data_IF_656840079116
#
_entry.id   IF_656840079116
#
_cell.length_a   1.000
_cell.length_b   1.000
_cell.length_c   1.000
_cell.angle_alpha   90.00
_cell.angle_beta   90.00
_cell.angle_gamma   90.00
#
_symmetry.space_group_name_H-M   'P 1'
#
loop_
_entity.id
_entity.type
_entity.pdbx_description
1 polymer ?
#
# COMPACT_ATOMS: atom_id res chain seq x y z
N UNK A 1 6.61 -21.69 2.48
CA UNK A 1 6.88 -21.36 3.32
C UNK A 1 6.17 -19.96 3.52
N UNK A 2 6.30 -18.88 3.03
CA UNK A 2 5.40 -17.62 3.32
C UNK A 2 3.80 -17.97 2.63
N UNK A 3 3.85 -18.63 1.79
CA UNK A 3 2.11 -18.90 2.10
C UNK A 3 1.34 -19.98 3.44
N UNK A 4 2.16 -20.56 3.59
CA UNK A 4 1.87 -20.83 5.05
C UNK A 4 1.46 -19.73 6.11
N UNK A 5 2.27 -19.40 6.45
CA UNK A 5 2.33 -18.34 7.26
C UNK A 5 1.10 -17.38 7.16
N UNK A 6 0.84 -16.88 5.71
CA UNK A 6 -0.50 -16.06 4.82
C UNK A 6 -1.54 -16.46 5.75
N UNK A 7 -1.75 -18.52 5.75
CA UNK A 7 -2.99 -19.18 5.78
C UNK A 7 -3.07 -19.13 7.28
N UNK A 8 -1.88 -19.42 7.92
CA UNK A 8 -1.78 -19.13 9.61
C UNK A 8 -2.85 -17.90 9.99
N UNK A 9 -2.07 -16.76 9.33
CA UNK A 9 -2.48 -15.05 9.97
C UNK A 9 -4.30 -15.50 9.68
N UNK A 10 -4.75 -15.99 8.76
CA UNK A 10 -6.16 -15.75 8.38
C UNK A 10 -6.89 -16.96 9.36
N UNK A 11 -6.25 -17.91 9.43
CA UNK A 11 -7.05 -19.14 10.22
C UNK A 11 -7.25 -18.01 11.86
N UNK A 12 -5.90 -17.38 12.26
CA UNK A 12 -6.09 -16.86 13.60
C UNK A 12 -6.82 -15.66 13.12
N UNK A 13 -7.15 -14.47 12.70
CA UNK A 13 -8.18 -13.67 12.25
C UNK A 13 -9.77 -13.83 12.26
N UNK A 14 -9.01 -15.27 11.57
CA UNK A 14 -11.10 -15.42 11.15
C UNK A 14 -11.75 -16.30 12.84
N UNK A 15 -11.10 -16.50 13.59
CA UNK A 15 -10.88 -17.14 14.92
C UNK A 15 -11.35 -15.74 16.19
N UNK A 16 -11.22 -14.73 15.58
CA UNK A 16 -11.30 -13.56 16.62
C UNK A 16 -12.78 -13.00 15.95
N UNK A 17 -13.24 -12.30 17.23
CA UNK A 17 -14.61 -12.23 17.45
C UNK A 17 -14.56 -10.56 16.81
N UNK A 18 -14.11 -9.79 16.39
CA UNK A 18 -13.32 -8.29 15.97
C UNK A 18 -13.46 -8.27 14.61
N UNK A 19 -13.12 -9.83 14.03
CA UNK A 19 -12.87 -9.85 12.32
C UNK A 19 -13.91 -11.09 11.98
N UNK A 20 -14.59 -10.24 10.70
CA UNK A 20 -16.01 -10.66 10.22
C UNK A 20 -15.91 -11.42 8.80
N UNK A 21 -15.07 -10.17 8.13
CA UNK A 21 -15.45 -10.36 6.76
C UNK A 21 -13.49 -10.05 6.04
N UNK A 22 -13.20 -11.04 4.89
CA UNK A 22 -12.06 -11.01 4.16
C UNK A 22 -11.88 -9.62 4.05
N UNK A 23 -12.42 -8.81 4.01
CA UNK A 23 -11.98 -7.02 4.52
C UNK A 23 -11.10 -6.79 5.65
N UNK A 24 -11.96 -7.27 6.59
CA UNK A 24 -11.27 -7.34 8.34
C UNK A 24 -10.21 -7.81 8.12
N UNK A 25 -9.77 -9.05 7.59
CA UNK A 25 -8.34 -9.58 7.59
C UNK A 25 -7.36 -9.26 6.53
N UNK A 26 -8.04 -8.87 5.30
CA UNK A 26 -7.53 -7.87 5.04
C UNK A 26 -6.09 -6.47 5.55
N UNK A 27 -7.66 -5.57 6.20
CA UNK A 27 -7.02 -4.66 6.77
C UNK A 27 -6.06 -5.06 8.12
N UNK A 28 -6.09 -5.53 8.56
CA UNK A 28 -5.35 -6.10 10.05
C UNK A 28 -4.46 -6.46 9.50
N UNK A 29 -4.22 -7.70 8.82
CA UNK A 29 -2.85 -8.28 8.37
C UNK A 29 -1.87 -7.10 7.30
N UNK A 30 -2.76 -6.16 6.91
CA UNK A 30 -2.18 -5.05 6.12
C UNK A 30 -1.19 -3.81 6.75
N UNK A 31 -1.55 -3.88 8.20
CA UNK A 31 -1.31 -2.67 8.99
C UNK A 31 -0.21 -3.55 9.72
N UNK A 32 -0.10 -4.66 10.67
CA UNK A 32 0.73 -5.34 11.12
C UNK A 32 2.20 -5.78 10.38
N UNK A 33 1.79 -6.27 8.88
CA UNK A 33 2.80 -6.25 7.61
C UNK A 33 3.40 -5.24 7.50
N UNK A 34 3.13 -3.76 7.63
CA UNK A 34 3.61 -2.31 7.03
C UNK A 34 4.66 -2.07 8.21
N UNK A 35 3.70 -2.58 9.65
CA UNK A 35 4.91 -2.13 10.25
C UNK A 35 6.19 -3.21 10.95
N UNK A 36 6.20 -4.26 10.07
CA UNK A 36 7.14 -5.27 10.07
C UNK A 36 8.30 -4.73 8.83
N UNK A 37 7.46 -4.36 8.17
CA UNK A 37 7.87 -3.76 6.79
C UNK A 37 8.91 -2.52 6.86
N UNK A 38 8.35 -1.54 8.05
CA UNK A 38 9.25 -0.50 7.98
C UNK A 38 9.84 -0.97 9.04
N UNK A 39 10.13 -1.47 10.09
CA UNK A 39 11.60 -2.18 10.65
C UNK A 39 12.47 -2.30 9.91
N UNK A 40 11.91 -3.56 8.84
CA UNK A 40 12.82 -4.10 7.58
C UNK A 40 13.57 -2.77 6.86
N UNK A 41 12.90 -2.05 6.79
CA UNK A 41 13.28 -0.60 5.88
C UNK A 41 14.89 0.27 6.49
N UNK A 42 14.37 0.71 7.74
CA UNK A 42 14.96 1.47 8.59
C UNK A 42 16.01 0.78 8.87
N UNK A 43 16.53 -0.79 8.97
CA UNK A 43 17.48 -1.26 8.87
C UNK A 43 18.44 -1.29 7.89
N UNK A 44 17.80 -1.36 6.63
CA UNK A 44 18.48 -1.03 5.08
C UNK A 44 19.56 0.31 5.41
N UNK A 45 18.26 1.02 5.83
CA UNK A 45 18.44 2.43 5.59
C UNK A 45 20.04 3.18 6.69
N UNK A 46 19.57 2.39 7.84
CA UNK A 46 21.19 2.50 8.55
C UNK A 46 21.65 1.88 8.58
N UNK A 47 21.85 0.28 7.95
CA UNK A 47 23.01 -0.34 7.32
C UNK A 47 23.89 0.83 6.17
N UNK A 48 22.96 1.19 4.93
CA UNK A 48 23.44 2.01 4.29
C UNK A 48 24.12 3.29 5.09
N UNK A 49 23.64 4.04 5.71
CA UNK A 49 24.03 5.25 6.37
C UNK A 49 25.81 5.38 6.76
N UNK A 50 25.54 3.87 7.56
CA UNK A 50 26.76 3.28 8.32
C UNK A 50 27.77 3.00 7.14
N UNK A 51 27.44 2.16 6.24
CA UNK A 51 28.37 2.09 5.15
C UNK A 51 29.11 3.31 4.45
N UNK A 52 28.35 4.38 4.38
CA UNK A 52 28.83 5.92 3.79
C UNK A 52 29.12 7.15 4.81
N UNK A 53 29.17 6.38 6.40
CA UNK A 53 29.65 7.18 7.20
C UNK A 53 28.36 8.27 7.46
N UNK A 54 27.11 7.83 7.37
CA UNK A 54 26.38 8.91 7.52
C UNK A 54 25.78 8.63 9.04
N UNK A 55 25.32 9.62 9.83
CA UNK A 55 23.91 9.33 10.89
C UNK A 55 22.53 8.96 10.14
N UNK A 56 21.80 8.16 10.81
CA UNK A 56 21.06 7.52 10.43
C UNK A 56 19.92 8.34 11.48
N UNK A 57 18.87 8.61 10.84
CA UNK A 57 17.80 8.37 12.50
C UNK A 57 16.56 8.17 11.81
N UNK A 58 15.82 7.59 12.87
CA UNK A 58 15.32 6.49 13.06
C UNK A 58 13.70 7.49 12.46
N UNK A 59 12.72 6.66 11.85
CA UNK A 59 11.46 7.34 11.85
C UNK A 59 10.44 6.97 13.01
N UNK A 60 10.68 5.72 13.39
CA UNK A 60 9.98 5.07 14.21
C UNK A 60 10.96 5.39 15.85
N UNK A 61 10.26 6.12 16.85
CA UNK A 61 11.02 6.49 17.76
C UNK A 61 11.30 4.69 18.51
N UNK A 62 11.79 4.53 19.49
CA UNK A 62 12.73 3.59 19.91
C UNK A 62 11.90 2.65 20.92
N UNK A 63 10.86 3.12 21.59
CA UNK A 63 9.37 2.30 22.22
C UNK A 63 8.21 2.05 21.72
N UNK A 64 8.28 2.35 19.97
CA UNK A 64 7.28 2.04 19.34
C UNK A 64 8.24 0.98 18.24
N UNK A 65 9.41 0.72 18.08
CA UNK A 65 10.20 -0.11 17.31
C UNK A 65 9.45 -1.40 16.97
N UNK A 66 9.49 -2.37 15.99
CA UNK A 66 9.11 -3.74 16.07
C UNK A 66 10.03 -4.48 17.22
N UNK A 67 10.81 -4.40 17.14
CA UNK A 67 11.95 -4.80 17.96
C UNK A 67 11.98 -4.71 19.19
N UNK A 68 10.57 -3.76 19.91
CA UNK A 68 10.57 -3.42 21.22
C UNK A 68 9.18 -4.16 21.84
N UNK A 69 8.29 -3.69 20.55
CA UNK A 69 6.65 -4.20 21.12
C UNK A 69 6.13 -5.54 20.50
N UNK A 70 6.55 -5.67 19.45
CA UNK A 70 5.92 -6.47 18.55
C UNK A 70 7.11 -7.14 18.83
N UNK A 71 8.12 -8.09 18.36
CA UNK A 71 9.17 -8.64 18.81
C UNK A 71 10.28 -9.05 19.37
N UNK A 72 10.14 -8.35 20.71
CA UNK A 72 11.01 -8.52 21.60
C UNK A 72 12.18 -9.63 21.59
N UNK A 73 13.10 -9.97 21.21
CA UNK A 73 14.08 -10.79 20.96
C UNK A 73 15.48 -11.24 22.13
N UNK A 74 14.95 -12.25 22.52
CA UNK A 74 16.62 -12.59 23.64
C UNK A 74 17.61 -12.77 23.06
N UNK A 75 18.70 -12.46 23.87
CA UNK A 75 19.89 -12.70 22.71
C UNK A 75 20.36 -14.17 21.76
N UNK A 76 19.50 -15.27 22.36
CA UNK A 76 19.60 -16.26 21.60
C UNK A 76 18.70 -16.30 20.30
N UNK A 77 18.08 -15.45 19.75
CA UNK A 77 17.01 -14.69 18.69
C UNK A 77 15.56 -15.49 18.77
N UNK A 78 15.19 -15.60 20.44
CA UNK A 78 13.58 -16.23 20.54
C UNK A 78 13.20 -15.35 20.95
N UNK A 79 11.58 -14.95 20.73
CA UNK A 79 10.80 -13.96 21.83
C UNK A 79 10.98 -14.10 22.94
N UNK A 80 10.86 -12.65 23.49
CA UNK A 80 11.22 -12.98 24.89
C UNK A 80 9.61 -12.96 25.54
N UNK A 81 9.81 -14.29 26.40
CA UNK A 81 8.51 -14.29 27.56
C UNK A 81 7.67 -13.16 27.70
N UNK A 82 8.63 -12.07 28.63
CA UNK A 82 7.35 -11.16 28.69
C UNK A 82 7.01 -10.19 27.70
N UNK A 83 7.15 -10.68 26.26
CA UNK A 83 6.42 -9.75 25.26
C UNK A 83 5.12 -9.87 25.82
N UNK A 84 4.64 -8.58 25.17
CA UNK A 84 3.14 -8.20 25.43
C UNK A 84 2.12 -9.06 25.06
N UNK A 85 1.21 -9.36 25.56
CA UNK A 85 0.21 -10.32 25.41
C UNK A 85 -1.07 -10.05 25.56
N UNK A 86 -2.41 -10.81 25.39
CA UNK A 86 -3.53 -10.50 25.85
C UNK A 86 -4.03 -8.93 26.02
N UNK A 87 -4.54 -8.15 27.41
CA UNK A 87 -5.37 -6.79 26.94
C UNK A 87 -4.13 -5.72 27.23
N UNK A 88 -3.20 -6.51 27.51
CA UNK A 88 -1.87 -5.06 27.63
C UNK A 88 -1.56 -4.79 26.33
N UNK A 89 -1.15 -6.34 25.46
CA UNK A 89 -1.40 -5.99 24.07
C UNK A 89 -2.07 -4.93 23.58
N UNK A 90 -3.10 -5.52 23.45
CA UNK A 90 -4.08 -4.50 22.79
C UNK A 90 -4.37 -3.10 23.26
N UNK A 91 -4.22 -3.17 24.53
CA UNK A 91 -4.43 -1.68 25.24
C UNK A 91 -2.98 -1.05 24.64
N UNK A 92 -1.75 -1.73 24.27
CA UNK A 92 -1.05 -1.33 24.04
C UNK A 92 -0.92 -0.44 22.70
N UNK A 93 -1.56 -1.48 21.67
CA UNK A 93 -2.13 -0.75 20.40
C UNK A 93 -2.77 0.08 20.05
N UNK A 94 -4.02 0.05 20.90
CA UNK A 94 -4.70 0.92 20.58
C UNK A 94 -4.59 2.17 21.95
N UNK A 95 -4.16 2.64 22.45
CA UNK A 95 -4.13 3.21 23.30
C UNK A 95 -2.70 4.53 23.42
N UNK A 96 -1.23 3.38 22.90
CA UNK A 96 -0.24 4.17 22.81
C UNK A 96 0.07 4.21 21.22
N UNK A 97 0.24 2.90 20.62
CA UNK A 97 0.74 2.74 19.16
C UNK A 97 0.25 3.71 17.97
N UNK A 98 -0.81 3.84 17.86
CA UNK A 98 -1.86 3.84 17.14
C UNK A 98 -2.14 5.59 17.28
N UNK A 99 -1.62 6.07 18.27
CA UNK A 99 -1.99 7.51 18.33
C UNK A 99 -0.59 8.02 18.44
N UNK A 100 0.14 7.42 18.72
CA UNK A 100 1.66 7.73 18.18
C UNK A 100 2.03 7.66 16.81
N UNK A 101 1.54 6.92 15.68
CA UNK A 101 2.04 6.55 14.16
C UNK A 101 0.83 8.03 13.56
N UNK A 102 -0.18 7.93 14.13
CA UNK A 102 -0.91 8.97 13.63
C UNK A 102 -0.31 10.64 13.76
N UNK A 103 0.62 10.56 14.57
CA UNK A 103 1.00 12.00 14.96
C UNK A 103 2.56 11.96 14.01
N UNK A 104 2.97 11.27 13.45
CA UNK A 104 4.04 11.17 12.54
C UNK A 104 3.86 12.20 11.25
N UNK A 105 2.43 12.21 10.53
CA UNK A 105 2.50 13.25 9.80
C UNK A 105 2.56 14.75 10.05
N UNK A 106 2.68 14.97 11.29
CA UNK A 106 2.67 16.30 11.75
C UNK A 106 3.89 16.92 11.70
N UNK A 107 4.97 16.04 11.64
CA UNK A 107 6.43 16.25 11.01
C UNK A 107 6.83 15.55 9.87
N UNK A 108 6.13 15.47 8.70
CA UNK A 108 6.01 15.62 7.05
C UNK A 108 6.31 16.43 6.79
N UNK A 109 7.54 17.37 5.59
CA UNK A 109 7.36 18.44 5.16
C UNK A 109 6.72 18.10 3.73
N UNK A 110 6.18 16.87 3.42
CA UNK A 110 5.32 16.93 1.97
C UNK A 110 4.84 15.04 2.11
N UNK A 111 3.51 15.25 1.42
CA UNK A 111 3.00 14.12 1.06
C UNK A 111 3.39 12.82 0.77
N UNK A 112 4.73 13.24 -0.31
CA UNK A 112 5.42 11.92 -1.01
C UNK A 112 6.13 11.58 -0.08
N UNK A 113 6.05 11.96 1.05
CA UNK A 113 6.86 11.19 2.18
C UNK A 113 6.38 9.41 2.85
N UNK A 114 7.65 8.83 2.96
CA UNK A 114 7.02 7.81 4.31
C UNK A 114 6.36 8.22 5.14
N UNK A 115 6.79 9.18 6.13
CA UNK A 115 6.40 9.83 7.19
C UNK A 115 4.76 9.89 7.41
N UNK A 116 4.42 10.75 6.37
CA UNK A 116 3.11 11.36 5.79
C UNK A 116 2.51 10.04 5.79
N UNK A 117 2.98 8.75 4.79
CA UNK A 117 2.16 8.00 4.06
C UNK A 117 1.45 7.15 5.99
N UNK A 118 2.32 7.05 6.67
CA UNK A 118 2.81 5.93 8.12
C UNK A 118 1.16 7.16 8.79
N UNK A 119 1.12 8.07 9.20
CA UNK A 119 0.32 9.07 9.64
C UNK A 119 -1.28 8.82 9.27
N UNK A 120 -1.34 9.38 7.90
CA UNK A 120 -2.60 9.28 7.33
C UNK A 120 -2.96 7.13 7.31
N UNK A 121 -2.12 6.45 7.08
CA UNK A 121 -2.41 5.19 7.53
C UNK A 121 -3.30 5.05 8.64
N UNK A 122 -2.49 5.29 9.84
CA UNK A 122 -2.84 5.33 10.58
C UNK A 122 -3.45 6.15 11.68
N UNK A 123 -4.05 7.25 10.55
CA UNK A 123 -5.18 8.03 11.19
C UNK A 123 -6.44 7.25 10.65
N UNK A 124 -6.77 6.82 9.84
CA UNK A 124 -8.16 5.99 8.94
C UNK A 124 -8.12 4.32 10.03
N UNK A 125 -6.97 3.81 10.19
CA UNK A 125 -6.93 2.69 10.74
C UNK A 125 -7.32 2.75 12.16
N UNK A 126 -8.25 1.23 12.31
CA UNK A 126 -8.61 1.03 13.60
C UNK A 126 -8.20 -0.64 13.94
N UNK A 127 -7.80 -0.55 14.71
CA UNK A 127 -7.31 -2.15 15.27
C UNK A 127 -8.66 -2.58 15.66
N UNK A 128 -9.11 -3.80 15.01
CA UNK A 128 -10.53 -4.76 15.26
C UNK A 128 -10.34 -6.06 16.35
N UNK A 129 -8.78 -6.35 16.23
CA UNK A 129 -8.70 -7.46 16.65
C UNK A 129 -8.37 -7.62 17.98
N UNK A 130 -9.96 -8.09 18.62
CA UNK A 130 -9.94 -8.39 20.02
C UNK A 130 -9.32 -8.97 20.95
N UNK A 131 -8.82 -9.81 20.89
CA UNK A 131 -7.66 -11.13 21.65
C UNK A 131 -6.51 -10.49 21.18
N UNK A 132 -5.75 -10.40 22.32
CA UNK A 132 -4.61 -9.65 22.34
C UNK A 132 -3.76 -11.21 22.02
N UNK A 133 -3.91 -12.42 22.23
CA UNK A 133 -3.39 -13.97 22.27
C UNK A 133 -2.97 -13.81 20.93
N UNK A 134 -4.57 -13.46 19.91
CA UNK A 134 -4.82 -13.80 18.65
C UNK A 134 -3.91 -12.76 17.88
N UNK A 135 -3.85 -11.71 18.32
CA UNK A 135 -2.80 -10.27 17.63
C UNK A 135 -1.57 -10.70 17.72
N UNK A 136 -1.14 -11.40 19.02
CA UNK A 136 0.25 -11.91 19.29
C UNK A 136 0.87 -13.26 18.22
N UNK A 137 -0.14 -13.81 18.18
CA UNK A 137 -0.09 -14.92 17.42
C UNK A 137 0.27 -14.20 15.57
N UNK A 138 -0.45 -13.84 15.16
CA UNK A 138 -0.61 -12.93 14.00
C UNK A 138 0.97 -11.96 14.00
N UNK A 139 1.31 -11.13 14.72
CA UNK A 139 2.58 -10.37 15.01
C UNK A 139 4.19 -11.67 15.02
N UNK A 140 3.70 -13.02 15.72
CA UNK A 140 4.75 -14.12 15.55
C UNK A 140 4.80 -14.34 14.53
N UNK A 141 3.85 -15.11 13.54
CA UNK A 141 3.54 -15.29 11.94
C UNK A 141 4.34 -14.11 11.13
N UNK A 142 3.64 -12.97 11.65
CA UNK A 142 4.46 -11.76 10.82
C UNK A 142 5.87 -11.58 11.03
N UNK A 143 6.66 -11.66 12.14
CA UNK A 143 7.82 -11.79 12.41
C UNK A 143 8.65 -12.63 11.42
N UNK A 144 7.93 -14.07 11.35
CA UNK A 144 9.21 -14.81 10.33
C UNK A 144 9.49 -14.30 8.74
N UNK A 145 8.29 -13.33 8.54
CA UNK A 145 8.39 -13.17 7.20
C UNK A 145 10.02 -11.78 6.94
N UNK A 146 10.36 -12.22 6.05
CA UNK A 146 11.42 -10.99 5.55
C UNK A 146 11.13 -10.58 3.99
N UNK A 147 11.94 -8.98 4.41
CA UNK A 147 11.61 -8.48 2.79
C UNK A 147 12.77 -7.97 2.62
N UNK A 148 13.87 -8.80 2.93
CA UNK A 148 15.44 -7.79 2.40
C UNK A 148 15.84 -8.26 0.85
N UNK A 149 14.99 -9.14 0.09
CA UNK A 149 16.18 -9.37 -1.38
C UNK A 149 14.33 -8.99 -1.99
N UNK A 150 15.01 -8.78 -3.62
CA UNK A 150 14.05 -8.40 -3.95
C UNK A 150 12.96 -9.50 -4.43
N UNK A 151 13.54 -11.26 -4.35
CA UNK A 151 12.78 -12.19 -4.67
C UNK A 151 11.62 -12.55 -3.64
N UNK A 152 11.97 -12.05 -2.30
CA UNK A 152 11.60 -12.09 -1.28
C UNK A 152 10.22 -10.87 -1.17
N UNK A 153 10.50 -9.95 -1.50
CA UNK A 153 9.02 -8.75 -1.80
C UNK A 153 8.75 -8.99 -2.80
N UNK A 154 9.15 -9.91 -3.92
CA UNK A 154 7.93 -10.62 -4.82
C UNK A 154 6.74 -11.74 -4.61
N UNK A 155 7.60 -13.05 -3.97
CA UNK A 155 6.90 -13.52 -3.58
C UNK A 155 5.98 -13.23 -2.47
N UNK A 156 6.43 -12.06 -2.01
CA UNK A 156 5.47 -11.24 -0.61
C UNK A 156 4.27 -10.70 -1.80
N UNK A 157 4.43 -9.67 -2.51
CA UNK A 157 3.38 -9.07 -3.32
C UNK A 157 2.50 -10.25 -3.88
N UNK A 158 3.10 -11.23 -4.43
CA UNK A 158 2.07 -12.61 -5.26
C UNK A 158 1.01 -12.78 -3.80
N UNK A 159 1.73 -13.27 -2.93
CA UNK A 159 0.89 -13.34 -1.77
C UNK A 159 -0.49 -12.25 -1.06
N UNK A 160 0.36 -11.21 -1.29
CA UNK A 160 -0.85 -9.96 -1.08
C UNK A 160 -1.79 -9.94 -2.22
N UNK A 161 -1.32 -10.13 -3.37
CA UNK A 161 -2.62 -9.61 -4.68
C UNK A 161 -3.50 -10.79 -4.39
N UNK A 162 -2.77 -12.29 -3.92
CA UNK A 162 -4.02 -13.09 -3.76
C UNK A 162 -4.61 -12.79 -2.56
N UNK A 163 -4.59 -12.24 -1.58
CA UNK A 163 -5.67 -11.85 -0.64
C UNK A 163 -6.34 -10.70 -1.31
N UNK A 164 -5.80 -9.56 -2.04
CA UNK A 164 -6.43 -8.47 -2.66
C UNK A 164 -7.88 -9.41 -3.72
N UNK A 165 -7.18 -10.52 -4.21
CA UNK A 165 -8.04 -10.95 -5.13
C UNK A 165 -8.80 -11.93 -4.54
N UNK A 166 -9.02 -12.25 -3.43
CA UNK A 166 -9.95 -12.80 -2.75
C UNK A 166 -11.21 -11.68 -2.00
N UNK A 167 -10.79 -10.85 -1.21
CA UNK A 167 -11.69 -9.71 -0.57
C UNK A 167 -12.10 -9.35 -2.06
N UNK A 168 -11.48 -9.05 -2.96
CA UNK A 168 -12.46 -8.66 -4.34
C UNK A 168 -13.71 -9.49 -4.77
N UNK A 169 -13.72 -10.36 -4.45
CA UNK A 169 -14.62 -12.31 -5.12
C UNK A 169 -15.49 -12.19 -3.88
N UNK A 170 -15.22 -11.43 -2.81
CA UNK A 170 -15.77 -11.87 -1.32
C UNK A 170 -16.85 -10.50 -1.15
N UNK A 171 -18.40 -11.03 -1.88
CA UNK A 171 -19.35 -10.58 -1.97
C UNK A 171 -19.62 -9.39 -2.44
N UNK A 172 -20.77 -8.46 -1.99
CA UNK A 172 -21.37 -7.64 -3.17
C UNK A 172 -20.43 -5.94 -3.35
N UNK A 173 -19.69 -6.06 -2.22
CA UNK A 173 -18.34 -4.53 -2.35
C UNK A 173 -17.22 -4.79 -2.53
N UNK A 174 -16.71 -6.17 -2.64
CA UNK A 174 -15.31 -6.59 -3.29
C UNK A 174 -14.75 -5.71 -4.63
N UNK A 175 -15.92 -5.70 -5.32
CA UNK A 175 -15.56 -5.28 -6.76
C UNK A 175 -15.18 -3.74 -6.58
N UNK A 176 -15.33 -2.95 -5.96
CA UNK A 176 -14.99 -1.54 -5.80
C UNK A 176 -13.41 -1.13 -5.49
N UNK A 177 -12.53 -2.55 -4.93
CA UNK A 177 -11.35 -2.75 -4.53
C UNK A 177 -10.62 -3.08 -5.76
N UNK A 178 -11.13 -3.48 -6.60
CA UNK A 178 -10.30 -5.05 -7.50
C UNK A 178 -10.88 -4.92 -8.63
N UNK A 179 -9.76 -4.41 -9.46
CA UNK A 179 -9.81 -4.81 -11.04
C UNK A 179 -9.19 -6.11 -11.33
N UNK A 180 -9.87 -7.25 -12.41
CA UNK A 180 -9.20 -8.29 -12.70
C UNK A 180 -7.75 -8.28 -13.15
N UNK A 181 -6.78 -8.65 -12.99
CA UNK A 181 -5.26 -8.71 -13.26
C UNK A 181 -5.26 -8.94 -14.61
N UNK A 182 -6.24 -10.26 -15.39
CA UNK A 182 -6.11 -10.29 -16.40
C UNK A 182 -6.32 -8.87 -17.80
N UNK A 183 -7.00 -7.94 -17.37
CA UNK A 183 -7.97 -6.82 -17.87
C UNK A 183 -6.83 -5.85 -17.23
N UNK A 184 -6.30 -5.45 -16.06
CA UNK A 184 -5.51 -4.55 -16.26
C UNK A 184 -3.50 -4.72 -17.19
N UNK A 185 -3.22 -6.20 -16.92
CA UNK A 185 -2.20 -6.50 -17.85
C UNK A 185 -2.38 -5.82 -19.51
N UNK A 186 -3.20 -6.80 -19.84
CA UNK A 186 -4.15 -6.44 -21.31
C UNK A 186 -3.95 -4.69 -21.67
N UNK A 187 -4.45 -4.00 -20.69
CA UNK A 187 -4.75 -2.26 -21.34
C UNK A 187 -2.98 -1.90 -21.06
N UNK A 188 -2.43 -2.33 -20.01
CA UNK A 188 -0.83 -2.27 -20.29
C UNK A 188 0.19 -1.85 -20.92
N UNK A 189 -0.40 -3.75 -21.38
CA UNK A 189 0.23 -3.76 -22.43
C UNK A 189 0.10 -3.15 -23.66
N UNK A 190 -1.47 -2.56 -23.99
CA UNK A 190 -1.37 -1.61 -25.17
C UNK A 190 -1.26 -0.37 -25.04
N UNK A 191 -1.24 -0.23 -23.63
CA UNK A 191 -0.61 1.95 -23.52
C UNK A 191 0.88 1.92 -23.46
N UNK A 192 1.50 0.37 -23.39
CA UNK A 192 3.04 0.54 -23.53
C UNK A 192 3.76 1.55 -22.80
N UNK A 193 3.33 1.74 -21.19
CA UNK A 193 4.16 3.45 -20.60
C UNK A 193 5.87 2.67 -20.77
N UNK A 194 6.30 4.51 -20.89
CA UNK A 194 7.78 4.41 -20.91
C UNK A 194 8.66 4.91 -19.87
N UNK A 195 9.61 4.49 -19.67
CA UNK A 195 10.20 5.43 -18.28
C UNK A 195 10.46 7.19 -18.86
N UNK A 196 9.86 7.65 -17.88
CA UNK A 196 9.84 9.15 -17.73
C UNK A 196 8.38 9.57 -17.93
N UNK A 197 7.58 8.75 -18.34
CA UNK A 197 6.24 9.04 -18.14
C UNK A 197 5.42 9.32 -16.97
N UNK A 198 4.52 10.13 -16.54
CA UNK A 198 4.08 9.92 -15.69
C UNK A 198 2.51 9.60 -15.61
N UNK A 199 2.11 8.37 -14.94
CA UNK A 199 1.20 7.91 -14.93
C UNK A 199 0.19 7.90 -13.37
N UNK A 200 -0.74 8.09 -13.95
CA UNK A 200 -2.38 8.89 -13.02
C UNK A 200 -3.18 7.38 -12.66
N UNK A 201 -3.59 7.26 -11.99
CA UNK A 201 -5.12 6.69 -11.43
C UNK A 201 -5.97 7.29 -10.46
N UNK A 202 -7.05 8.35 -11.02
CA UNK A 202 -7.78 8.77 -10.36
C UNK A 202 -9.18 8.24 -9.24
N UNK A 203 -8.59 6.06 -9.36
CA UNK A 203 -10.19 5.97 -8.69
C UNK A 203 -8.66 4.75 -7.87
N UNK A 204 -7.87 4.52 -7.46
CA UNK A 204 -6.25 4.01 -7.25
C UNK A 204 -6.92 2.15 -6.95
N UNK A 205 -8.21 2.29 -6.09
CA UNK A 205 -8.35 1.15 -5.81
C UNK A 205 -7.63 0.36 -4.83
N UNK A 206 -7.54 -1.08 -5.24
CA UNK A 206 -6.13 -1.68 -4.60
C UNK A 206 -4.92 -1.12 -5.61
N UNK A 207 -4.57 -0.38 -6.06
CA UNK A 207 -3.34 0.24 -7.36
C UNK A 207 -2.76 -0.60 -8.26
N UNK A 208 -3.91 -1.51 -8.57
CA UNK A 208 -3.58 -2.36 -9.64
C UNK A 208 -2.85 -1.92 -11.01
N UNK A 209 -3.19 -0.82 -11.63
CA UNK A 209 -2.42 -0.22 -13.05
C UNK A 209 -1.54 -0.18 -12.53
N UNK A 210 -1.36 0.83 -11.40
CA UNK A 210 0.26 1.43 -10.86
C UNK A 210 0.91 0.45 -10.72
N UNK A 211 0.84 -0.43 -9.96
CA UNK A 211 1.81 -1.87 -9.45
C UNK A 211 2.25 -2.88 -11.04
N UNK A 212 1.19 -2.91 -12.32
CA UNK A 212 1.41 -3.74 -13.31
C UNK A 212 2.12 -2.61 -14.01
N UNK A 213 2.01 -1.43 -14.42
CA UNK A 213 2.42 -0.38 -14.84
C UNK A 213 3.90 -0.25 -14.22
N UNK A 214 4.38 -0.32 -13.32
CA UNK A 214 5.97 -0.60 -12.10
C UNK A 214 6.38 -2.09 -12.71
N UNK A 215 5.82 -3.05 -13.26
CA UNK A 215 6.66 -4.38 -13.03
C UNK A 215 6.60 -4.12 -14.72
N UNK A 216 5.46 -3.75 -15.72
CA UNK A 216 6.20 -3.25 -16.42
C UNK A 216 7.02 -2.65 -17.62
N UNK A 217 7.33 -1.50 -17.13
CA UNK A 217 8.52 -0.99 -16.88
C UNK A 217 9.90 -1.31 -16.39
N UNK A 218 9.97 -1.85 -15.72
CA UNK A 218 10.99 -2.79 -14.88
C UNK A 218 11.04 -3.98 -15.48
N UNK A 219 10.48 -4.69 -16.08
CA UNK A 219 10.74 -5.89 -16.92
C UNK A 219 10.66 -5.59 -18.87
N UNK A 220 10.16 -4.47 -19.07
CA UNK A 220 10.53 -4.02 -20.53
C UNK A 220 11.90 -4.03 -21.23
N UNK A 221 11.91 -4.96 -22.33
CA UNK A 221 13.24 -5.51 -23.04
C UNK A 221 13.93 -6.70 -22.49
N UNK A 222 13.17 -7.08 -21.46
CA UNK A 222 13.60 -8.82 -20.74
C UNK A 222 13.03 -10.01 -21.72
N UNK A 223 12.35 -9.56 -22.87
CA UNK A 223 11.40 -10.85 -23.59
C UNK A 223 12.20 -11.27 -24.48
N UNK A 224 13.63 -10.99 -24.52
CA UNK A 224 14.42 -11.58 -25.27
C UNK A 224 14.32 -10.81 -26.71
N UNK A 225 13.52 -10.15 -27.21
CA UNK A 225 13.15 -9.24 -28.42
C UNK A 225 14.03 -7.88 -28.47
N UNK A 226 14.47 -7.59 -27.92
CA UNK A 226 15.02 -6.02 -27.34
C UNK A 226 16.60 -5.95 -27.02
N UNK A 227 17.23 -5.36 -27.45
CA UNK A 227 18.61 -4.97 -26.47
C UNK A 227 18.20 -4.66 -25.11
N UNK A 228 18.59 -5.32 -23.77
CA UNK A 228 18.34 -5.71 -22.26
C UNK A 228 18.84 -4.07 -22.14
N UNK A 229 18.00 -3.22 -22.32
CA UNK A 229 18.92 -1.83 -21.21
C UNK A 229 18.66 -2.19 -19.93
N UNK A 230 19.68 -2.40 -18.76
CA UNK A 230 19.53 -2.36 -17.36
C UNK A 230 19.01 -0.89 -17.29
N UNK A 231 18.42 -1.03 -16.31
CA UNK A 231 17.74 0.42 -15.65
C UNK A 231 19.17 1.21 -14.99
N UNK A 232 18.79 2.54 -15.58
CA UNK A 232 20.51 3.04 -14.74
C UNK A 232 19.68 3.56 -13.15
N UNK A 233 20.64 4.05 -12.32
CA UNK A 233 20.15 4.43 -10.98
C UNK A 233 18.81 5.64 -11.33
N UNK A 234 19.54 6.79 -12.47
CA UNK A 234 18.46 7.84 -12.80
C UNK A 234 17.25 6.93 -12.85
N UNK A 235 16.81 6.00 -13.62
CA UNK A 235 15.54 5.25 -14.25
C UNK A 235 15.01 4.83 -12.87
N UNK A 236 15.41 4.67 -11.74
CA UNK A 236 15.51 3.86 -10.15
C UNK A 236 14.57 4.75 -9.90
N UNK A 237 15.30 5.69 -9.66
CA UNK A 237 15.05 7.08 -8.73
C UNK A 237 13.75 7.64 -9.54
N UNK A 238 13.32 7.61 -10.78
CA UNK A 238 12.15 8.07 -11.23
C UNK A 238 11.16 7.32 -11.13
N UNK A 239 11.31 5.95 -11.45
CA UNK A 239 10.66 4.86 -10.94
C UNK A 239 9.87 4.69 -9.73
N UNK A 240 11.10 5.41 -8.68
CA UNK A 240 10.40 5.39 -6.92
C UNK A 240 9.56 6.46 -6.81
N UNK A 241 10.04 7.49 -7.75
CA UNK A 241 9.09 9.38 -6.74
C UNK A 241 8.80 9.85 -7.74
N UNK A 242 8.87 9.90 -9.71
CA UNK A 242 8.23 10.50 -10.18
C UNK A 242 7.28 9.78 -11.44
N UNK A 243 6.88 8.74 -11.68
CA UNK A 243 5.80 8.06 -12.15
C UNK A 243 5.05 7.58 -11.71
N UNK A 244 4.12 6.81 -10.59
CA UNK A 244 3.12 6.85 -10.32
C UNK A 244 2.60 7.57 -9.28
N UNK A 245 1.44 8.06 -9.94
CA UNK A 245 0.21 8.77 -8.92
C UNK A 245 -0.74 8.60 -9.07
N UNK A 246 -1.70 9.15 -8.04
CA UNK A 246 -2.96 8.48 -7.54
C UNK A 246 -3.45 9.14 -6.70
N UNK A 247 -4.94 9.19 -7.02
CA UNK A 247 -6.18 9.66 -6.00
C UNK A 247 -6.82 8.41 -5.10
N UNK A 248 -7.26 8.21 -4.21
CA UNK A 248 -7.99 6.96 -3.37
C UNK A 248 -9.01 8.20 -2.82
N UNK A 249 -10.40 8.27 -2.78
CA UNK A 249 -11.41 8.22 -1.23
C UNK A 249 -11.85 7.52 -0.39
N UNK A 250 -11.52 6.25 -0.61
CA UNK A 250 -11.99 4.84 0.70
C UNK A 250 -10.85 4.95 1.20
N UNK A 251 -11.12 5.13 2.35
CA UNK A 251 -9.35 4.54 3.54
C UNK A 251 -9.09 3.27 3.36
N UNK A 252 -9.98 2.20 3.25
CA UNK A 252 -9.01 0.39 3.11
C UNK A 252 -8.50 0.81 1.87
N UNK A 253 -9.50 1.29 1.04
CA UNK A 253 -8.76 0.87 -0.52
C UNK A 253 -7.40 1.94 -0.62
N UNK A 254 -7.35 3.04 -0.05
CA UNK A 254 -6.29 3.53 -0.09
C UNK A 254 -5.15 3.08 0.37
N UNK A 255 -4.55 2.41 1.68
CA UNK A 255 -4.34 1.34 2.40
C UNK A 255 -3.91 0.63 2.09
N UNK A 256 -5.12 -0.50 1.31
CA UNK A 256 -4.01 -1.40 0.35
C UNK A 256 -3.77 -1.31 -1.00
N UNK A 257 -3.99 0.19 -1.30
CA UNK A 257 -3.41 0.45 -2.41
C UNK A 257 -1.66 0.75 -2.35
N UNK A 258 -1.26 1.98 -1.05
CA UNK A 258 -0.19 2.08 -0.84
C UNK A 258 0.46 1.01 -0.39
N UNK A 259 0.29 -0.16 0.62
CA UNK A 259 0.81 -1.29 1.19
C UNK A 259 1.32 -2.21 -0.56
N UNK A 260 0.04 -2.36 -1.41
CA UNK A 260 0.79 -3.04 -2.62
C UNK A 260 1.55 -2.17 -3.25
N UNK A 261 1.89 -0.98 -3.62
CA UNK A 261 2.77 -0.29 -4.34
C UNK A 261 3.76 -0.64 -3.58
N UNK A 262 4.21 -0.42 -2.19
CA UNK A 262 5.27 -1.42 -1.67
C UNK A 262 5.85 -2.22 -1.45
N UNK A 263 4.62 -3.58 -1.38
CA UNK A 263 5.45 -4.53 -2.00
C UNK A 263 5.71 -4.96 -2.97
N UNK A 264 5.30 -4.13 -4.03
CA UNK A 264 5.78 -4.15 -5.27
C UNK A 264 7.41 -3.79 -5.23
N UNK A 265 7.34 -3.03 -4.64
CA UNK A 265 9.09 -2.05 -4.32
C UNK A 265 9.20 -0.34 -4.49
N UNK A 266 8.36 0.05 -4.25
CA UNK A 266 7.53 1.30 -4.35
C UNK A 266 7.79 1.93 -3.35
N UNK A 267 8.25 2.42 -2.85
CA UNK A 267 8.24 2.66 -1.39
C UNK A 267 7.57 4.32 -0.87
N UNK A 268 7.86 4.94 -2.16
CA UNK A 268 6.83 6.12 -1.21
C UNK A 268 6.11 6.68 -2.62
N UNK A 269 4.58 5.62 -2.98
CA UNK A 269 3.89 6.21 -4.11
C UNK A 269 3.46 7.52 -3.82
N UNK A 270 3.52 8.54 -5.08
CA UNK A 270 2.35 9.30 -5.11
C UNK A 270 0.91 9.54 -5.26
N UNK A 271 0.38 8.76 -4.33
CA UNK A 271 -1.12 8.11 -3.92
C UNK A 271 -1.35 8.80 -2.74
N UNK A 272 -2.63 10.25 -2.99
CA UNK A 272 -3.25 10.89 -1.85
C UNK A 272 -4.96 10.14 -1.55
N UNK A 273 -4.95 10.31 -0.12
CA UNK A 273 -5.90 9.92 0.50
C UNK A 273 -6.83 11.44 0.08
N UNK A 274 -8.21 11.17 -1.08
CA UNK A 274 -8.58 12.26 -1.15
C UNK A 274 -9.74 12.03 -1.94
N UNK A 275 -10.97 13.11 -2.45
CA UNK A 275 -11.96 13.30 -3.34
C UNK A 275 -11.84 13.33 -4.31
N UNK A 276 -10.87 12.38 -5.59
CA UNK A 276 -10.54 13.17 -6.81
C UNK A 276 -11.75 13.97 -7.71
N UNK A 277 -12.60 14.30 -7.30
CA UNK A 277 -13.99 15.06 -7.88
C UNK A 277 -14.10 16.75 -6.83
N UNK A 278 -13.55 16.42 -6.13
CA UNK A 278 -13.24 17.61 -4.85
C UNK A 278 -12.21 19.12 -5.75
N UNK A 279 -11.35 18.80 -6.27
CA UNK A 279 -10.07 19.42 -7.04
C UNK A 279 -11.75 20.34 -8.20
N UNK A 280 -11.27 21.69 -8.39
CA UNK A 280 -11.93 22.41 -9.69
C UNK A 280 -10.82 22.54 -10.25
N UNK A 281 -11.27 21.94 -11.72
CA UNK A 281 -10.54 21.75 -12.94
C UNK A 281 -10.17 23.11 -13.47
N UNK A 282 -10.62 24.28 -13.43
CA UNK A 282 -10.33 25.35 -13.17
C UNK A 282 -8.73 25.77 -12.75
N UNK A 283 -8.41 24.93 -11.57
CA UNK A 283 -7.25 25.25 -10.91
C UNK A 283 -6.13 24.71 -11.34
N UNK A 284 -6.26 23.33 -12.17
CA UNK A 284 -5.08 22.33 -12.66
C UNK A 284 -4.74 23.08 -14.23
N UNK A 285 -3.25 23.24 -14.19
CA UNK A 285 -2.38 24.18 -14.59
C UNK A 285 -1.63 22.67 -15.48
N UNK A 286 -0.65 23.05 -16.88
CA UNK A 286 0.06 22.34 -17.31
C UNK A 286 0.75 21.20 -16.61
N UNK A 287 1.56 21.95 -15.72
CA UNK A 287 2.16 21.62 -15.02
C UNK A 287 1.53 20.05 -14.19
N UNK A 288 0.91 20.39 -13.70
CA UNK A 288 -0.28 18.93 -13.40
C UNK A 288 -0.86 17.95 -13.93
N UNK A 289 -0.74 18.13 -15.10
CA UNK A 289 -1.14 16.77 -16.62
C UNK A 289 -0.27 15.89 -16.14
N UNK A 290 -0.42 14.95 -16.10
CA UNK A 290 0.00 12.81 -16.66
C UNK A 290 0.11 12.74 -17.94
N UNK A 291 1.09 12.07 -18.46
CA UNK A 291 1.59 11.67 -19.55
C UNK A 291 -0.15 9.92 -19.61
N UNK A 292 0.07 9.67 -19.18
CA UNK A 292 -1.22 8.33 -18.88
C UNK A 292 -1.75 8.41 -17.72
N UNK A 293 -3.29 8.33 -18.74
CA UNK A 293 -4.53 7.94 -17.26
C UNK A 293 -4.82 6.49 -17.46
N UNK A 294 -4.64 5.80 -16.21
CA UNK A 294 -5.13 4.45 -15.50
C UNK A 294 -5.96 4.25 -14.96
N UNK A 295 -7.60 3.91 -15.04
CA UNK A 295 -8.08 4.14 -13.93
C UNK A 295 -9.46 3.12 -14.13
N UNK A 296 -9.80 2.50 -13.12
CA UNK A 296 -11.24 1.85 -13.23
C UNK A 296 -12.21 2.72 -12.35
N UNK A 297 -12.95 3.77 -12.86
CA UNK A 297 -13.74 4.32 -11.65
C UNK A 297 -14.78 3.80 -11.68
N UNK A 298 -15.37 4.28 -10.26
CA UNK A 298 -16.75 3.45 -9.82
C UNK A 298 -17.94 3.29 -10.48
N UNK A 299 -18.64 1.80 -11.09
CA UNK A 299 -19.75 2.40 -11.76
C UNK A 299 -20.91 2.80 -11.10
N UNK A 300 -21.02 2.83 -9.95
CA UNK A 300 -22.80 3.68 -9.40
C UNK A 300 -22.15 4.50 -8.05
N UNK A 301 -22.88 5.77 -7.73
CA UNK A 301 -22.97 6.12 -6.71
C UNK A 301 -23.70 7.70 -6.70
N UNK A 302 -24.43 7.88 -5.88
CA UNK A 302 -24.97 9.19 -5.59
C UNK A 302 -24.08 9.97 -5.06
N UNK A 303 -23.95 11.58 -6.30
CA UNK A 303 -22.91 12.73 -6.03
C UNK A 303 -23.65 13.40 -4.42
N UNK A 304 -23.04 13.82 -3.74
CA UNK A 304 -23.22 14.82 -2.45
C UNK A 304 -23.22 16.01 -3.56
N UNK A 305 -24.45 16.71 -3.28
CA UNK A 305 -24.94 17.68 -4.20
C UNK A 305 -24.02 19.15 -4.23
N UNK A 306 -22.80 19.40 -3.36
CA UNK A 306 -22.07 20.45 -3.81
C UNK A 306 -20.90 20.11 -4.69
N UNK A 307 -20.89 18.73 -5.18
CA UNK A 307 -19.68 18.65 -6.46
C UNK A 307 -20.37 18.61 -7.62
N UNK A 308 -21.65 18.51 -7.69
CA UNK A 308 -22.27 18.66 -9.07
C UNK A 308 -21.97 19.67 -10.26
N UNK A 309 -21.63 20.67 -9.88
CA UNK A 309 -21.35 22.23 -10.45
C UNK A 309 -19.89 22.20 -10.96
N UNK A 310 -19.00 20.77 -10.74
CA UNK A 310 -17.53 21.01 -11.72
C UNK A 310 -17.28 20.41 -12.61
N UNK A 311 -18.36 19.29 -13.33
CA UNK A 311 -17.96 18.94 -14.61
C UNK A 311 -19.10 19.16 -15.95
N UNK A 312 -19.04 19.80 -17.00
CA UNK A 312 -19.40 20.23 -18.12
C UNK A 312 -21.07 19.52 -17.94
N UNK A 313 -22.29 19.94 -17.47
CA UNK A 313 -23.54 19.25 -17.74
C UNK A 313 -24.02 19.05 -18.74
N UNK A 314 -23.78 17.91 -19.56
CA UNK A 314 -24.84 17.47 -20.74
C UNK A 314 -25.22 16.00 -21.16
N UNK A 315 -26.05 15.51 -20.22
CA UNK A 315 -27.14 14.76 -20.35
C UNK A 315 -26.36 13.83 -21.12
N UNK A 316 -26.21 12.55 -20.79
CA UNK A 316 -26.96 10.91 -21.25
C UNK A 316 -27.37 10.29 -19.93
N UNK A 317 -28.17 9.73 -19.74
CA UNK A 317 -28.04 8.13 -19.20
C UNK A 317 -27.15 7.42 -20.14
N UNK A 318 -25.80 6.94 -19.88
CA UNK A 318 -25.12 5.79 -20.20
C UNK A 318 -24.35 5.41 -18.91
N UNK A 319 -24.26 4.10 -18.80
CA UNK A 319 -23.47 3.48 -17.65
C UNK A 319 -22.48 3.31 -18.55
N UNK A 320 -20.92 4.41 -18.56
CA UNK A 320 -19.75 4.14 -19.77
C UNK A 320 -19.01 3.77 -18.75
N UNK A 321 -18.25 2.28 -18.99
CA UNK A 321 -16.87 1.97 -17.97
C UNK A 321 -15.69 2.94 -19.20
N UNK A 322 -15.03 3.99 -18.13
CA UNK A 322 -14.31 4.71 -18.87
C UNK A 322 -13.25 4.39 -18.42
N UNK A 323 -12.90 3.36 -19.07
CA UNK A 323 -11.05 3.02 -19.16
C UNK A 323 -10.60 4.29 -19.99
N UNK A 324 -9.94 5.21 -19.35
CA UNK A 324 -9.69 6.51 -20.54
C UNK A 324 -8.44 6.25 -20.51
N UNK A 325 -7.68 5.63 -21.31
CA UNK A 325 -6.16 6.31 -21.88
C UNK A 325 -6.40 7.37 -22.96
N UNK A 326 -5.98 8.55 -22.68
CA UNK A 326 -6.06 9.24 -22.80
C UNK A 326 -4.70 9.43 -23.62
N UNK A 327 -4.51 9.42 -25.36
CA UNK A 327 -3.48 9.85 -26.13
C UNK A 327 -2.56 11.18 -26.10
#
# INVERSE_FOLDING_TARGET
MFEQTFKNIDDTLWKDAGCSSELDYVEQTSWVLFLKYLDDLEKDKATAAELTGKIYTNIISPEFQWTKWAAPKLKSGKIDHNALTGDDLVDFVNGKLFPYLKKIKTDAEHADTIEYKIGEIFSELKNRIQSGYNLREVINNIDQLRFRTHKEKHEMSHLYEAKIKNMGNAGRNGGEYYTPRPLIKTIVKVVAPEIGNKIYDGAVGSAGFLCESFEYLKNKGKDGTSSVSKLTTADTERLQKNTFYGKEKKSLAYIIGIMNMILHGVEAPNIIHTNTLAENLADIQEKDRYDIVLANPPFGGKRESRSATKLPDKNRRNRFPVFTALY
#
